data_IF_839450847296
#
_entry.id   IF_839450847296
#
_cell.length_a   1.000
_cell.length_b   1.000
_cell.length_c   1.000
_cell.angle_alpha   90.00
_cell.angle_beta   90.00
_cell.angle_gamma   90.00
#
_symmetry.space_group_name_H-M   'P 1'
#
loop_
_entity.id
_entity.type
_entity.pdbx_description
1 polymer ?
#
# COMPACT_ATOMS: atom_id res chain seq x y z
N UNK A 1 21.29 14.81 -1.86
CA UNK A 1 21.82 13.70 -1.45
C UNK A 1 21.53 12.68 -2.16
N UNK A 2 22.15 11.76 -2.38
CA UNK A 2 21.56 10.13 -2.58
C UNK A 2 21.39 9.34 -1.98
N UNK A 3 20.06 9.71 -1.41
CA UNK A 3 19.85 8.75 -0.09
C UNK A 3 18.82 7.88 -0.85
N UNK A 4 18.15 8.03 -2.38
CA UNK A 4 17.18 7.08 -2.18
C UNK A 4 17.31 5.89 -3.63
N UNK A 5 18.55 6.19 -4.10
CA UNK A 5 19.39 4.63 -4.65
C UNK A 5 20.22 3.85 -3.59
N UNK A 6 20.84 4.61 -3.05
CA UNK A 6 21.77 4.08 -2.55
C UNK A 6 21.75 3.68 -0.95
N UNK A 7 20.71 4.31 -0.67
CA UNK A 7 20.51 4.40 0.95
C UNK A 7 19.12 3.63 1.98
N UNK A 8 18.23 4.12 0.94
CA UNK A 8 16.96 3.50 1.34
C UNK A 8 16.39 2.39 0.64
N UNK A 9 15.79 1.73 1.39
CA UNK A 9 15.31 0.08 1.33
C UNK A 9 14.18 0.54 0.56
N UNK A 10 14.20 0.69 -0.46
CA UNK A 10 13.52 0.55 -1.78
C UNK A 10 13.02 -0.36 -2.36
N UNK A 11 12.12 -1.23 -2.91
CA UNK A 11 11.17 -1.79 -3.44
C UNK A 11 11.11 -1.58 -4.67
N UNK A 12 11.21 -2.42 -5.89
CA UNK A 12 10.65 -1.90 -7.32
C UNK A 12 10.10 -3.22 -7.94
N UNK A 13 9.09 -3.29 -8.36
CA UNK A 13 8.02 -4.60 -9.39
C UNK A 13 8.20 -3.73 -10.66
N UNK A 14 8.64 -4.66 -11.53
CA UNK A 14 8.18 -4.28 -13.21
C UNK A 14 6.32 -5.07 -13.55
N UNK A 15 5.48 -4.07 -13.97
CA UNK A 15 4.60 -4.92 -14.62
C UNK A 15 4.84 -4.52 -16.10
N UNK A 16 4.69 -5.45 -16.85
CA UNK A 16 4.35 -5.47 -18.83
C UNK A 16 3.01 -5.49 -18.99
N UNK A 17 2.33 -4.56 -19.10
CA UNK A 17 0.48 -4.98 -19.43
C UNK A 17 0.33 -3.68 -19.71
N UNK A 18 -1.06 -3.46 -20.41
CA UNK A 18 -1.21 -2.22 -21.14
C UNK A 18 -2.16 -2.20 -19.78
N UNK A 19 -3.26 -2.99 -19.43
CA UNK A 19 -4.57 -3.03 -18.47
C UNK A 19 -3.89 -2.00 -17.08
N UNK A 20 -2.65 -2.68 -16.76
CA UNK A 20 -2.09 -2.15 -15.19
C UNK A 20 -1.29 -0.59 -15.37
N UNK A 21 -0.91 -0.57 -16.53
CA UNK A 21 -0.14 0.56 -17.25
C UNK A 21 -1.25 1.92 -17.21
N UNK A 22 -2.27 1.53 -17.52
CA UNK A 22 -4.12 2.22 -18.37
C UNK A 22 -4.55 2.67 -16.54
N UNK A 23 -4.01 1.98 -15.33
CA UNK A 23 -4.86 2.15 -14.03
C UNK A 23 -3.25 3.87 -13.56
N UNK A 24 -2.41 3.55 -13.93
CA UNK A 24 -1.41 4.33 -13.48
C UNK A 24 -1.43 5.62 -14.22
N UNK A 25 -1.64 5.39 -15.83
CA UNK A 25 -1.65 6.54 -16.58
C UNK A 25 -2.97 7.35 -16.09
N UNK A 26 -4.19 6.80 -15.77
CA UNK A 26 -5.26 7.50 -15.47
C UNK A 26 -4.83 8.32 -14.00
N UNK A 27 -4.20 7.52 -12.88
CA UNK A 27 -3.97 8.77 -11.64
C UNK A 27 -2.72 9.82 -12.21
N UNK A 28 -1.72 9.69 -12.92
CA UNK A 28 -0.81 10.31 -13.46
C UNK A 28 -1.19 11.71 -14.61
N UNK A 29 -2.41 11.24 -15.32
CA UNK A 29 -2.93 12.32 -16.38
C UNK A 29 -3.57 13.36 -15.22
N UNK A 30 -3.91 13.36 -13.92
CA UNK A 30 -4.90 13.60 -12.77
C UNK A 30 -3.54 14.87 -12.22
N UNK A 31 -2.50 13.79 -11.45
CA UNK A 31 -1.38 14.99 -11.40
C UNK A 31 -1.18 16.08 -12.60
N UNK A 32 -0.96 15.18 -13.75
CA UNK A 32 -0.35 16.25 -14.21
C UNK A 32 -1.42 17.33 -14.88
N UNK A 33 -2.39 17.39 -14.60
CA UNK A 33 -3.52 18.59 -14.75
C UNK A 33 -4.18 19.26 -13.76
N UNK A 34 -2.64 18.97 -12.77
CA UNK A 34 -3.31 20.10 -11.72
C UNK A 34 -3.30 19.43 -10.04
N UNK A 35 -4.03 18.18 -10.29
CA UNK A 35 -5.10 17.40 -9.18
C UNK A 35 -4.04 16.71 -8.38
N UNK A 36 -3.89 16.72 -6.83
CA UNK A 36 -3.16 16.08 -6.18
C UNK A 36 -4.01 15.76 -4.37
N UNK A 37 -3.36 14.75 -3.76
CA UNK A 37 -4.22 14.18 -2.56
C UNK A 37 -6.09 14.23 -3.15
N UNK A 38 -6.79 14.74 -2.14
CA UNK A 38 -7.93 15.25 -2.25
C UNK A 38 -8.84 15.30 -3.36
N UNK A 39 -8.00 15.96 -4.12
CA UNK A 39 -8.14 16.91 -5.58
C UNK A 39 -8.64 15.42 -7.07
N UNK A 40 -7.93 14.65 -6.64
CA UNK A 40 -8.27 13.67 -7.66
C UNK A 40 -9.11 12.64 -7.37
N UNK A 41 -9.50 12.10 -8.10
CA UNK A 41 -10.94 11.10 -8.09
C UNK A 41 -10.58 9.95 -7.99
N UNK A 42 -11.51 9.12 -7.44
CA UNK A 42 -10.93 7.44 -7.39
C UNK A 42 -10.78 6.82 -8.43
N UNK A 43 -9.82 5.75 -8.63
CA UNK A 43 -9.58 4.47 -9.79
C UNK A 43 -10.83 4.41 -9.92
N UNK A 44 -11.14 3.95 -11.81
CA UNK A 44 -12.44 3.18 -12.21
C UNK A 44 -12.54 1.92 -11.57
N UNK A 45 -11.35 1.14 -11.13
CA UNK A 45 -11.15 -0.23 -10.71
C UNK A 45 -9.25 -0.08 -9.88
N UNK A 46 -9.86 -0.62 -8.84
CA UNK A 46 -8.69 -1.42 -8.09
C UNK A 46 -8.21 -2.92 -8.08
N UNK A 47 -8.99 -3.59 -9.34
CA UNK A 47 -8.38 -4.81 -8.99
C UNK A 47 -8.52 -5.09 -10.79
N UNK A 48 -7.36 -5.52 -11.33
CA UNK A 48 -6.43 -6.13 -12.42
C UNK A 48 -6.20 -7.37 -12.25
N UNK A 49 -6.68 -8.15 -13.55
CA UNK A 49 -6.34 -9.61 -13.86
C UNK A 49 -5.07 -9.56 -14.52
N UNK A 50 -3.67 -10.00 -13.98
CA UNK A 50 -2.78 -9.86 -14.77
C UNK A 50 -2.05 -11.34 -14.85
N UNK A 51 -1.96 -11.71 -15.78
CA UNK A 51 -1.76 -13.48 -16.32
C UNK A 51 -2.66 -14.19 -15.36
N UNK A 52 -4.44 -13.86 -15.08
CA UNK A 52 -4.72 -14.65 -14.32
C UNK A 52 -5.02 -14.35 -12.72
N UNK A 53 -4.04 -14.13 -12.73
CA UNK A 53 -3.83 -13.60 -11.56
C UNK A 53 -4.36 -12.15 -10.77
N UNK A 54 -5.21 -11.94 -9.51
CA UNK A 54 -5.68 -10.64 -9.41
C UNK A 54 -4.55 -9.79 -8.73
N UNK A 55 -4.23 -8.83 -9.18
CA UNK A 55 -3.28 -7.41 -8.59
C UNK A 55 -4.42 -6.82 -8.49
N UNK A 56 -4.09 -6.46 -7.35
CA UNK A 56 -4.72 -4.92 -6.55
C UNK A 56 -3.92 -3.34 -6.59
N UNK A 57 -4.03 -2.66 -7.06
CA UNK A 57 -3.88 -1.12 -6.80
C UNK A 57 -4.43 -0.07 -6.00
N UNK A 58 -4.32 0.99 -5.30
CA UNK A 58 -4.25 1.69 -4.90
C UNK A 58 -4.13 2.55 -5.00
N UNK A 59 -4.26 4.32 -4.72
CA UNK A 59 -3.98 5.09 -5.22
C UNK A 59 -4.47 6.11 -3.87
N UNK A 60 -3.55 6.43 -2.98
CA UNK A 60 -3.85 7.35 -1.35
C UNK A 60 -4.23 8.89 -2.25
N UNK A 61 -5.18 9.36 -1.39
CA UNK A 61 -6.22 8.85 -0.62
C UNK A 61 -7.61 8.35 -0.66
N UNK A 62 -7.85 8.16 -2.34
CA UNK A 62 -8.91 8.38 -2.91
C UNK A 62 -9.47 6.80 -2.97
N UNK A 63 -8.54 5.71 -3.01
CA UNK A 63 -9.12 4.64 -3.70
C UNK A 63 -9.03 3.99 -1.80
N UNK A 64 -8.64 4.26 -0.57
CA UNK A 64 -8.58 3.93 0.13
C UNK A 64 -8.10 2.74 0.99
N UNK A 65 -6.41 2.52 0.29
CA UNK A 65 -5.48 2.39 0.25
C UNK A 65 -5.19 1.40 1.74
N UNK A 66 -5.09 2.63 2.43
CA UNK A 66 -4.95 1.75 4.22
C UNK A 66 -5.99 0.87 5.18
N UNK A 67 -7.69 1.84 4.28
CA UNK A 67 -8.39 0.72 4.37
C UNK A 67 -8.50 -0.76 4.03
N UNK A 68 -7.71 -1.22 2.88
CA UNK A 68 -7.36 -2.63 2.46
C UNK A 68 -6.51 -2.88 2.80
N UNK A 69 -5.37 -2.82 3.44
CA UNK A 69 -4.33 -2.86 4.83
C UNK A 69 -4.85 -3.29 5.50
N UNK A 70 -5.51 -2.30 6.50
CA UNK A 70 -6.15 -2.89 7.72
C UNK A 70 -7.39 -4.29 7.65
N UNK A 71 -7.75 -4.15 6.62
CA UNK A 71 -8.60 -5.59 6.12
C UNK A 71 -8.24 -6.62 6.09
N UNK A 72 -6.73 -6.67 5.75
CA UNK A 72 -6.26 -7.56 4.87
C UNK A 72 -4.97 -8.29 6.66
N UNK A 73 -5.04 -7.16 7.45
CA UNK A 73 -4.25 -7.36 8.76
C UNK A 73 -5.43 -7.96 9.45
N UNK A 74 -6.42 -7.67 9.56
CA UNK A 74 -7.90 -8.37 10.30
C UNK A 74 -8.19 -9.80 9.68
N UNK A 75 -8.04 -9.92 8.35
CA UNK A 75 -8.00 -11.66 8.12
C UNK A 75 -7.13 -12.30 8.12
N UNK A 76 -5.96 -11.81 8.70
CA UNK A 76 -4.88 -12.95 8.72
C UNK A 76 -4.92 -13.88 10.13
N UNK A 77 -4.47 -14.85 9.99
CA UNK A 77 -4.56 -16.22 11.11
C UNK A 77 -3.68 -16.61 11.00
N UNK A 78 -2.67 -16.59 10.67
CA UNK A 78 -0.92 -17.08 10.77
C UNK A 78 0.23 -16.09 11.11
N UNK A 79 0.22 -15.48 10.65
CA UNK A 79 1.57 -13.88 10.51
C UNK A 79 0.77 -13.02 9.60
N UNK A 80 1.43 -11.72 10.70
CA UNK A 80 1.63 -10.83 10.07
C UNK A 80 3.06 -10.34 9.91
N UNK A 81 3.80 -9.98 8.68
CA UNK A 81 5.21 -9.95 8.57
C UNK A 81 4.92 -8.44 7.71
N UNK A 82 5.80 -6.97 8.42
CA UNK A 82 5.73 -5.78 7.61
C UNK A 82 6.87 -5.33 7.91
N UNK A 83 7.34 -4.00 6.57
CA UNK A 83 8.19 -3.42 6.74
C UNK A 83 7.88 -1.94 6.72
N UNK A 84 7.99 -0.91 7.10
CA UNK A 84 7.18 0.04 7.28
C UNK A 84 8.82 1.27 7.47
N UNK A 85 8.53 2.37 7.18
CA UNK A 85 8.87 3.52 7.51
C UNK A 85 8.56 4.22 8.56
N UNK A 86 7.64 5.24 8.79
CA UNK A 86 6.96 5.45 9.99
C UNK A 86 5.65 4.74 10.63
N UNK A 87 5.79 4.34 11.88
CA UNK A 87 3.82 3.69 12.47
C UNK A 87 3.27 4.69 13.00
N UNK A 88 2.47 5.48 12.03
CA UNK A 88 1.85 6.67 12.47
C UNK A 88 0.08 6.26 12.52
N UNK A 89 -0.19 5.27 12.00
CA UNK A 89 -2.03 4.92 11.61
C UNK A 89 -2.57 4.23 13.29
N UNK A 90 -3.44 4.91 13.78
CA UNK A 90 -3.98 4.61 14.92
C UNK A 90 -5.07 3.23 14.78
N UNK A 91 -5.37 3.12 13.34
CA UNK A 91 -6.21 1.94 13.17
C UNK A 91 -5.51 0.41 13.01
N UNK A 92 -4.11 0.94 12.40
CA UNK A 92 -3.74 -0.06 12.03
C UNK A 92 -3.15 -0.78 13.11
N UNK A 93 -2.18 0.11 14.06
CA UNK A 93 -2.10 -0.32 15.55
C UNK A 93 -3.37 -1.09 16.30
N UNK A 94 -4.53 -0.84 15.68
CA UNK A 94 -5.42 -1.78 16.36
C UNK A 94 -5.89 -2.55 16.20
N UNK A 95 -6.14 -2.60 15.10
CA UNK A 95 -6.14 -3.95 13.70
C UNK A 95 -4.86 -4.70 14.09
N UNK A 96 -3.64 -4.57 14.17
CA UNK A 96 -1.92 -5.31 15.17
C UNK A 96 -2.52 -5.79 16.39
N UNK A 97 -3.03 -5.08 17.06
CA UNK A 97 -2.84 -5.65 18.20
C UNK A 97 -4.36 -6.73 18.64
N UNK A 98 -5.36 -6.40 18.08
CA UNK A 98 -6.41 -7.22 17.99
C UNK A 98 -6.16 -8.64 16.49
N UNK A 99 -5.14 -8.81 16.24
CA UNK A 99 -4.71 -9.85 15.05
C UNK A 99 -3.52 -10.91 16.50
N UNK A 100 -3.04 -9.94 17.00
CA UNK A 100 -1.92 -10.39 18.49
C UNK A 100 -2.95 -10.86 19.49
N UNK A 101 -4.05 -10.59 20.07
CA UNK A 101 -5.32 -11.14 20.57
C UNK A 101 -5.67 -12.23 20.13
N UNK A 102 -5.84 -12.20 18.67
CA UNK A 102 -6.19 -13.84 17.92
C UNK A 102 -5.30 -15.02 17.96
N UNK A 103 -4.09 -14.65 17.90
CA UNK A 103 -2.78 -15.30 18.37
C UNK A 103 -2.18 -14.96 17.13
N UNK A 104 -2.25 -13.97 16.48
CA UNK A 104 -1.53 -14.25 14.97
C UNK A 104 0.34 -13.88 15.45
N UNK A 105 1.01 -14.30 14.80
CA UNK A 105 2.59 -14.13 14.84
C UNK A 105 2.81 -12.27 14.75
N UNK A 106 3.60 -11.37 15.22
CA UNK A 106 3.56 -10.35 14.35
C UNK A 106 4.51 -9.94 14.59
N UNK A 107 5.25 -9.76 13.42
CA UNK A 107 6.77 -9.65 13.39
C UNK A 107 7.26 -7.90 12.24
N UNK A 108 7.59 -7.23 12.40
CA UNK A 108 7.70 -6.15 11.83
C UNK A 108 9.34 -5.49 12.15
N UNK A 109 9.90 -4.47 10.91
CA UNK A 109 11.19 -3.92 10.76
C UNK A 109 10.34 -2.41 10.68
N UNK A 110 11.15 -1.33 11.17
CA UNK A 110 11.25 -0.38 11.04
C UNK A 110 12.37 0.42 11.11
N UNK A 111 12.49 2.01 10.53
CA UNK A 111 13.18 2.66 10.93
C UNK A 111 13.53 2.95 12.63
N UNK A 112 14.58 2.98 12.88
CA UNK A 112 15.17 3.32 14.44
C UNK A 112 14.54 4.53 14.84
N UNK A 113 13.59 5.72 13.88
CA UNK A 113 13.24 6.92 14.51
C UNK A 113 11.63 6.90 13.98
N UNK A 114 11.30 5.54 13.40
CA UNK A 114 9.65 5.43 12.61
C UNK A 114 9.22 4.98 13.70
N UNK A 115 9.43 4.35 15.40
CA UNK A 115 8.62 3.70 16.23
C UNK A 115 8.40 4.72 17.18
#
# INVERSE_FOLDING_TARGET
SDNDFTLNHNNSILFRGADVAAVYQADFDQMVAGKFGMQKTASLTTTIAYHGLPVELYFSPQDGAMAQVISEVAAAETSIDFAIFFFTEDALRDALIDAKNRGVAIRGLWDALGA
#
